data_IF_735698557653
#
_entry.id   IF_735698557653
#
_cell.length_a   1.000
_cell.length_b   1.000
_cell.length_c   1.000
_cell.angle_alpha   90.00
_cell.angle_beta   90.00
_cell.angle_gamma   90.00
#
_symmetry.space_group_name_H-M   'P 1'
#
loop_
_entity.id
_entity.type
_entity.pdbx_description
1 polymer ?
#
# COMPACT_ATOMS: atom_id res chain seq x y z
N UNK A 1 6.00 -9.99 -5.40
CA UNK A 1 4.99 -9.88 -4.35
C UNK A 1 4.55 -11.74 -4.17
N UNK A 2 5.31 -12.92 -4.70
CA UNK A 2 5.03 -13.78 -3.93
C UNK A 2 5.51 -14.86 -2.87
N UNK A 3 6.63 -14.04 -2.58
CA UNK A 3 7.39 -15.03 -1.33
C UNK A 3 6.32 -14.42 0.12
N UNK A 4 5.83 -12.90 0.12
CA UNK A 4 4.97 -12.85 1.66
C UNK A 4 3.39 -13.54 1.21
N UNK A 5 3.36 -13.66 0.14
CA UNK A 5 1.82 -14.67 0.02
C UNK A 5 1.90 -16.03 0.43
N UNK A 6 3.01 -16.48 0.16
CA UNK A 6 3.96 -17.66 0.52
C UNK A 6 3.83 -18.05 1.68
N UNK A 7 4.40 -16.76 2.55
CA UNK A 7 4.62 -16.75 3.52
C UNK A 7 3.26 -16.63 4.79
N UNK A 8 2.21 -15.99 4.38
CA UNK A 8 1.19 -15.97 4.70
C UNK A 8 0.09 -17.66 4.77
N UNK A 9 0.65 -18.46 3.97
CA UNK A 9 0.19 -19.67 3.43
C UNK A 9 1.63 -20.46 4.32
N UNK A 10 2.20 -20.69 4.21
CA UNK A 10 3.90 -21.33 5.33
C UNK A 10 3.26 -20.99 6.32
N UNK A 11 2.78 -19.90 7.58
CA UNK A 11 2.74 -19.77 8.67
C UNK A 11 1.62 -20.51 9.42
N UNK A 12 0.49 -21.17 8.52
CA UNK A 12 -0.58 -22.10 8.85
C UNK A 12 -0.26 -23.49 8.74
N UNK A 13 1.23 -23.95 8.05
CA UNK A 13 1.32 -25.33 7.76
C UNK A 13 2.34 -26.23 8.66
N UNK A 14 2.32 -25.71 9.97
CA UNK A 14 3.26 -26.13 11.19
C UNK A 14 4.95 -25.73 11.00
N UNK A 15 5.65 -25.77 12.20
CA UNK A 15 6.92 -25.10 12.35
C UNK A 15 6.80 -23.88 12.89
N UNK A 16 5.64 -23.38 13.55
CA UNK A 16 5.19 -22.09 14.30
C UNK A 16 6.39 -21.89 15.49
N UNK A 17 6.26 -22.92 16.25
CA UNK A 17 7.06 -23.25 17.63
C UNK A 17 8.53 -23.15 17.54
N UNK A 18 8.69 -23.54 16.29
CA UNK A 18 10.25 -23.93 16.51
C UNK A 18 11.50 -22.65 15.79
N UNK A 19 10.11 -22.11 15.01
CA UNK A 19 10.85 -20.21 14.00
C UNK A 19 10.58 -19.66 14.96
N UNK A 20 10.16 -19.06 16.03
CA UNK A 20 9.08 -17.98 16.51
C UNK A 20 9.15 -17.83 17.98
N UNK A 21 9.90 -18.93 18.76
CA UNK A 21 10.46 -18.79 20.22
C UNK A 21 8.95 -18.83 21.16
N UNK A 22 8.30 -19.88 20.83
CA UNK A 22 6.75 -19.83 21.38
C UNK A 22 5.70 -18.31 21.39
N UNK A 23 6.13 -17.61 20.69
CA UNK A 23 5.00 -16.65 20.96
C UNK A 23 3.99 -17.22 20.14
N UNK A 24 2.37 -16.31 20.86
CA UNK A 24 0.94 -17.16 19.68
C UNK A 24 1.06 -16.70 18.82
N UNK A 25 0.34 -17.69 18.32
CA UNK A 25 0.12 -17.80 16.64
C UNK A 25 -0.74 -16.65 15.95
N UNK A 26 -0.33 -15.61 15.03
CA UNK A 26 -0.59 -14.77 14.79
C UNK A 26 -1.54 -14.75 13.21
N UNK A 27 -3.00 -14.87 12.92
CA UNK A 27 -3.38 -15.03 11.88
C UNK A 27 -3.57 -13.75 11.12
N UNK A 28 -3.05 -13.30 10.12
CA UNK A 28 -2.78 -11.88 9.17
C UNK A 28 -4.39 -12.71 8.41
N UNK A 29 -5.50 -10.75 8.98
CA UNK A 29 -6.51 -10.78 8.55
C UNK A 29 -6.36 -10.36 6.85
N UNK A 30 -5.81 -9.31 6.52
CA UNK A 30 -5.66 -8.85 4.83
C UNK A 30 -3.80 -8.71 5.10
N UNK A 31 -3.38 -9.01 3.12
CA UNK A 31 -2.26 -8.34 3.40
C UNK A 31 -2.73 -7.83 1.91
N UNK A 32 -2.16 -6.26 2.13
CA UNK A 32 -2.20 -5.34 0.71
C UNK A 32 -0.86 -4.47 0.36
N UNK A 33 -0.42 -4.71 -0.49
CA UNK A 33 0.54 -4.38 -1.42
C UNK A 33 0.89 -3.05 -1.64
N UNK A 34 1.83 -2.14 -1.25
CA UNK A 34 2.11 -1.08 -1.71
C UNK A 34 2.90 -0.53 -2.69
N UNK A 35 2.98 0.36 -3.72
CA UNK A 35 3.66 0.58 -4.47
C UNK A 35 4.42 1.68 -4.62
N UNK A 36 5.93 1.60 -4.51
CA UNK A 36 7.02 2.67 -4.52
C UNK A 36 6.63 3.59 -5.88
N UNK A 37 6.69 5.01 -5.19
CA UNK A 37 6.62 5.42 -6.72
C UNK A 37 7.21 6.05 -7.43
N UNK A 38 7.78 4.73 -8.34
CA UNK A 38 8.80 4.48 -9.69
C UNK A 38 8.01 4.85 -11.17
N UNK A 39 6.39 5.22 -11.10
CA UNK A 39 6.07 5.25 -12.34
C UNK A 39 4.43 4.77 -11.51
N UNK A 40 3.83 5.02 -12.81
CA UNK A 40 2.11 4.64 -12.71
C UNK A 40 2.38 2.81 -12.68
N UNK A 41 2.03 2.38 -11.46
CA UNK A 41 2.26 1.04 -11.14
C UNK A 41 1.37 0.36 -12.07
N UNK A 42 1.76 -0.92 -12.83
CA UNK A 42 1.32 -2.23 -13.17
C UNK A 42 0.46 -3.19 -12.45
N UNK A 43 -0.34 -3.46 -12.02
CA UNK A 43 -0.80 -4.56 -11.39
C UNK A 43 -0.21 -5.92 -11.87
N UNK A 44 -0.09 -6.85 -10.90
CA UNK A 44 0.05 -8.50 -11.23
C UNK A 44 -1.06 -9.22 -11.47
N UNK A 45 -1.82 -9.60 -12.53
CA UNK A 45 -2.18 -10.96 -13.17
C UNK A 45 -2.83 -10.96 -11.28
N UNK A 46 -4.35 -11.13 -11.06
CA UNK A 46 -4.66 -12.16 -9.88
C UNK A 46 -4.50 -10.91 -8.72
N UNK A 47 -4.39 -9.96 -9.08
CA UNK A 47 -3.89 -8.72 -7.86
C UNK A 47 -4.96 -7.89 -8.10
N UNK A 48 -6.29 -7.36 -6.78
CA UNK A 48 -7.36 -6.32 -7.46
C UNK A 48 -6.97 -5.05 -6.53
N UNK A 49 -6.98 -4.53 -7.78
CA UNK A 49 -6.68 -2.73 -6.79
C UNK A 49 -7.71 -2.24 -6.16
N UNK A 50 -7.50 -1.41 -5.41
CA UNK A 50 -8.24 -0.59 -4.35
C UNK A 50 -7.64 0.91 -4.12
N UNK A 51 -7.92 1.92 -4.53
CA UNK A 51 -7.87 3.38 -4.19
C UNK A 51 -7.80 3.84 -2.57
N UNK A 52 -7.06 3.75 -2.08
CA UNK A 52 -7.82 4.97 -0.61
C UNK A 52 -7.36 6.33 -0.35
N UNK A 53 -8.66 7.26 -0.23
CA UNK A 53 -8.60 8.69 -0.16
C UNK A 53 -7.67 9.19 0.74
N UNK A 54 -6.73 9.93 0.19
CA UNK A 54 -5.51 10.37 1.19
C UNK A 54 -5.84 12.40 0.94
N UNK A 55 -7.11 12.75 0.07
CA UNK A 55 -6.93 14.00 0.22
C UNK A 55 -6.52 14.67 1.13
N UNK A 56 -7.17 14.24 2.34
CA UNK A 56 -6.96 15.31 3.83
C UNK A 56 -5.59 15.12 4.30
N UNK A 57 -4.73 13.95 3.58
CA UNK A 57 -3.21 13.74 4.17
C UNK A 57 -1.81 13.62 3.40
N UNK A 58 -2.31 14.24 2.62
CA UNK A 58 -1.14 14.57 0.90
C UNK A 58 -0.33 15.39 2.07
N UNK A 59 -0.36 16.28 2.66
CA UNK A 59 0.74 16.91 3.44
C UNK A 59 1.57 16.59 4.33
N UNK A 60 0.42 15.58 5.42
CA UNK A 60 1.34 14.74 5.98
C UNK A 60 2.12 13.78 5.54
N UNK A 61 1.53 12.89 4.34
CA UNK A 61 2.74 12.17 3.77
C UNK A 61 3.62 12.39 3.28
N UNK A 62 3.68 13.59 2.66
CA UNK A 62 5.28 14.23 1.96
C UNK A 62 6.01 15.14 3.19
N UNK A 63 5.44 15.43 4.13
CA UNK A 63 6.17 15.50 5.71
C UNK A 63 6.56 14.51 6.72
N UNK A 64 6.20 13.46 6.10
CA UNK A 64 6.54 11.92 6.80
C UNK A 64 7.65 11.46 5.94
N UNK A 65 7.40 11.74 4.50
CA UNK A 65 8.67 11.23 3.59
C UNK A 65 10.04 12.74 4.02
N UNK A 66 9.80 13.66 4.27
CA UNK A 66 10.70 14.72 4.41
C UNK A 66 11.88 14.60 5.46
N UNK A 67 10.68 13.58 6.37
CA UNK A 67 11.73 13.40 7.69
C UNK A 67 13.02 12.73 7.65
N UNK A 68 13.45 11.98 6.50
CA UNK A 68 14.46 11.09 6.10
C UNK A 68 15.62 11.88 5.25
N UNK A 69 15.80 12.89 6.16
CA UNK A 69 16.98 13.85 5.51
C UNK A 69 18.18 13.61 4.51
N UNK A 70 18.36 11.94 5.24
CA UNK A 70 19.69 11.05 4.66
C UNK A 70 19.39 10.61 3.52
N UNK A 71 18.22 9.96 3.33
CA UNK A 71 17.98 9.71 2.26
C UNK A 71 17.17 10.19 0.87
N UNK A 72 16.94 11.33 1.21
CA UNK A 72 16.03 12.54 0.86
C UNK A 72 17.12 13.88 0.75
N UNK A 73 18.51 14.21 0.34
CA UNK A 73 19.50 15.11 0.34
C UNK A 73 18.18 16.50 -0.94
N UNK A 74 18.94 17.14 -0.64
CA UNK A 74 18.55 18.48 -1.58
C UNK A 74 18.12 18.33 -2.77
N UNK A 75 19.39 17.58 -3.83
CA UNK A 75 19.45 16.80 -4.95
C UNK A 75 18.43 16.06 -5.66
N UNK A 76 17.97 15.03 -4.25
CA UNK A 76 16.44 14.69 -4.87
C UNK A 76 14.83 15.24 -4.27
N UNK A 77 15.04 16.45 -4.27
CA UNK A 77 13.82 17.04 -4.08
C UNK A 77 12.67 16.90 -5.09
N UNK A 78 13.19 16.87 -6.13
CA UNK A 78 12.30 16.10 -7.54
C UNK A 78 11.25 14.90 -6.87
N UNK A 79 11.63 14.55 -5.77
CA UNK A 79 11.12 12.94 -5.26
C UNK A 79 9.75 13.08 -4.82
N UNK A 80 9.68 14.58 -4.33
CA UNK A 80 8.11 14.91 -2.65
C UNK A 80 7.20 15.42 -4.02
N UNK A 81 7.61 16.04 -5.57
CA UNK A 81 6.90 16.28 -6.76
C UNK A 81 6.32 14.89 -7.49
N UNK A 82 7.07 13.97 -7.59
CA UNK A 82 7.04 12.85 -8.14
C UNK A 82 5.76 12.25 -7.01
N UNK A 83 6.27 12.33 -5.90
CA UNK A 83 5.41 11.19 -5.17
C UNK A 83 3.61 12.55 -4.95
N UNK A 84 3.73 13.55 -5.01
CA UNK A 84 2.49 14.39 -4.94
C UNK A 84 1.74 14.41 -5.87
N UNK A 85 2.33 14.08 -7.29
CA UNK A 85 1.57 14.48 -8.81
C UNK A 85 0.99 12.68 -9.31
N UNK A 86 1.73 11.55 -8.15
CA UNK A 86 0.99 10.46 -8.26
C UNK A 86 -0.07 9.90 -8.12
N UNK A 87 0.13 10.58 -6.39
CA UNK A 87 -1.00 10.88 -5.43
C UNK A 87 -2.15 11.56 -5.81
N UNK A 88 -2.09 12.59 -6.93
CA UNK A 88 -3.22 13.17 -7.51
C UNK A 88 -3.59 12.14 -8.85
N UNK A 89 -3.27 12.21 -9.67
CA UNK A 89 -3.51 11.14 -10.96
C UNK A 89 -4.27 9.95 -10.55
N UNK A 90 -3.74 8.89 -9.50
CA UNK A 90 -4.47 7.90 -8.72
C UNK A 90 -5.75 8.27 -8.48
N UNK A 91 -5.88 9.60 -7.29
CA UNK A 91 -6.68 9.78 -6.72
C UNK A 91 -7.57 10.56 -7.76
N UNK A 92 -7.61 11.54 -8.49
CA UNK A 92 -8.08 12.04 -9.57
C UNK A 92 -9.19 10.95 -10.72
N UNK A 93 -8.32 9.96 -10.77
CA UNK A 93 -8.74 8.83 -11.79
C UNK A 93 -9.69 7.69 -10.77
N UNK A 94 -9.66 7.82 -9.62
CA UNK A 94 -10.88 7.12 -8.84
C UNK A 94 -11.98 8.06 -8.20
N UNK A 95 -11.98 9.51 -8.82
CA UNK A 95 -12.65 10.67 -8.22
C UNK A 95 -12.42 11.22 -6.47
N UNK A 96 -11.42 11.72 -6.48
CA UNK A 96 -10.55 12.17 -5.40
C UNK A 96 -9.97 13.17 -5.89
N UNK A 97 -9.37 14.03 -4.36
CA UNK A 97 -8.31 14.71 -5.03
C UNK A 97 -6.91 14.12 -4.92
N UNK A 98 -6.47 13.46 -3.92
CA UNK A 98 -5.25 12.84 -4.48
C UNK A 98 -5.83 11.44 -3.41
N UNK A 99 -5.01 9.93 -3.89
CA UNK A 99 -5.31 8.88 -4.11
C UNK A 99 -4.23 7.98 -3.60
N UNK A 100 -4.22 6.28 -2.97
CA UNK A 100 -2.98 5.77 -2.82
C UNK A 100 -3.33 4.46 -3.36
N UNK A 101 -2.85 4.17 -4.25
CA UNK A 101 -3.08 2.71 -4.96
C UNK A 101 -2.33 1.53 -4.41
N UNK A 102 -3.66 0.44 -3.63
CA UNK A 102 -2.94 -0.65 -3.02
C UNK A 102 -3.57 -1.54 -3.74
N UNK A 103 -3.12 -3.01 -3.36
CA UNK A 103 -3.61 -4.11 -4.30
C UNK A 103 -3.32 -5.19 -3.16
N UNK A 104 -4.39 -6.17 -3.60
CA UNK A 104 -4.33 -7.53 -3.08
C UNK A 104 -4.87 -8.60 -3.56
N UNK A 105 -4.68 -9.81 -3.22
CA UNK A 105 -5.44 -11.29 -3.82
C UNK A 105 -6.72 -11.30 -3.74
N UNK A 106 -7.04 -10.55 -2.47
CA UNK A 106 -8.94 -11.01 -2.13
C UNK A 106 -9.40 -9.70 -3.22
N UNK A 107 -10.17 -9.86 -3.84
CA UNK A 107 -11.46 -8.82 -4.64
C UNK A 107 -12.25 -8.35 -3.29
N UNK A 108 -12.11 -6.89 -3.29
CA UNK A 108 -12.65 -6.43 -2.34
C UNK A 108 -14.23 -6.29 -2.08
N UNK A 109 -15.05 -5.96 -1.49
CA UNK A 109 -16.44 -6.17 -1.15
C UNK A 109 -16.88 -4.79 -0.86
N UNK A 110 -18.09 -4.44 -1.74
CA UNK A 110 -18.84 -3.20 -1.19
C UNK A 110 -19.60 -3.51 -0.36
N UNK A 111 -19.84 -3.14 1.32
CA UNK A 111 -21.18 -3.49 1.90
C UNK A 111 -21.96 -2.43 1.96
N UNK A 112 -21.90 -1.21 1.63
CA UNK A 112 -22.93 -0.35 1.28
C UNK A 112 -22.17 0.68 0.22
N UNK A 113 -22.87 0.35 -1.01
CA UNK A 113 -22.54 1.17 -1.97
C UNK A 113 -22.83 2.48 -2.08
N UNK A 114 -24.07 2.83 -1.13
CA UNK A 114 -24.95 4.30 -1.28
C UNK A 114 -23.68 5.23 -0.32
N UNK A 115 -22.72 4.47 0.37
CA UNK A 115 -21.45 5.71 1.11
C UNK A 115 -20.33 5.67 0.44
N UNK A 116 -20.14 4.84 -0.79
CA UNK A 116 -19.06 4.95 -1.65
C UNK A 116 -18.91 6.19 -2.59
N UNK A 117 -19.49 6.51 -2.54
CA UNK A 117 -19.77 8.44 -3.25
C UNK A 117 -20.20 9.29 -2.62
#
# INVERSE_FOLDING_TARGET
MAITEAALFYSRLTKWDDLFDHIPVHTVGSLLSYYLPSGLPSLPSGQWPLVIDISKHLSTKLDAIACYKSQFPPEKASIFERVESLAKVIGMSAGCAAGELLSGVRMPVARDVMQMF
#
